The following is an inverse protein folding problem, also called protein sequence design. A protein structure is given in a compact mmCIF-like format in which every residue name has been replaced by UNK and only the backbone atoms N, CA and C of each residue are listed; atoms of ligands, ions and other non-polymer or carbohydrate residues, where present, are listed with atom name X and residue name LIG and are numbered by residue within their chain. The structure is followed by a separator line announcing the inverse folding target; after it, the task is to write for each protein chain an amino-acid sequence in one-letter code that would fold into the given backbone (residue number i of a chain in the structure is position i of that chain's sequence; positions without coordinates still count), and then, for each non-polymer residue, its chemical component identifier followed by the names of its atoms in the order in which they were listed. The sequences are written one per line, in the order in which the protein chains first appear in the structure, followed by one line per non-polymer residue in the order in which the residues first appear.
data_IF_010597410850
#
_entry.id   IF_010597410850
#
_cell.length_a   1.000
_cell.length_b   1.000
_cell.length_c   1.000
_cell.angle_alpha   90.00
_cell.angle_beta   90.00
_cell.angle_gamma   90.00
#
_symmetry.space_group_name_H-M   'P 1'
#
loop_
_entity.id
_entity.type
_entity.pdbx_description
1 polymer ?
#
# COMPACT_ATOMS: atom_id res chain seq x y z
N UNK A 1 -30.83 -43.04 32.09
CA UNK A 1 -31.24 -41.63 31.11
C UNK A 1 -30.46 -42.20 29.64
N UNK A 2 -31.45 -42.29 28.32
CA UNK A 2 -31.02 -42.33 27.14
C UNK A 2 -30.64 -41.31 26.41
N UNK A 3 -29.44 -41.51 25.59
CA UNK A 3 -29.14 -42.24 24.05
C UNK A 3 -29.24 -40.64 22.72
N UNK A 4 -28.66 -40.45 22.38
CA UNK A 4 -28.65 -40.14 20.97
C UNK A 4 -27.38 -40.00 20.34
N UNK A 5 -26.47 -40.75 19.37
CA UNK A 5 -26.22 -40.51 18.10
C UNK A 5 -27.16 -40.03 17.01
N UNK A 6 -26.68 -39.27 16.51
CA UNK A 6 -27.18 -39.02 15.07
C UNK A 6 -26.28 -38.21 14.54
N UNK A 7 -25.70 -38.08 12.95
CA UNK A 7 -26.23 -39.12 12.42
C UNK A 7 -25.62 -38.19 11.04
N UNK A 8 -24.76 -38.70 10.33
CA UNK A 8 -24.43 -38.33 8.71
C UNK A 8 -26.00 -37.94 8.41
N UNK A 9 -26.06 -37.13 7.48
CA UNK A 9 -27.19 -36.96 6.25
C UNK A 9 -26.68 -35.98 5.19
N UNK A 10 -26.18 -36.44 4.42
CA UNK A 10 -26.13 -35.91 2.97
C UNK A 10 -27.38 -36.73 2.23
N UNK A 11 -28.16 -35.72 1.50
CA UNK A 11 -28.70 -36.09 0.82
C UNK A 11 -29.17 -35.16 -0.28
N UNK A 12 -29.00 -34.98 -1.77
CA UNK A 12 -28.80 -34.37 -2.87
C UNK A 12 -30.47 -34.15 -3.27
N UNK A 13 -30.38 -32.54 -3.67
CA UNK A 13 -31.68 -32.59 -4.77
C UNK A 13 -31.19 -32.15 -5.76
N UNK A 14 -31.10 -32.71 -6.89
CA UNK A 14 -30.49 -32.29 -8.46
C UNK A 14 -31.56 -31.24 -8.94
N UNK A 15 -31.07 -30.37 -8.99
CA UNK A 15 -31.84 -29.10 -10.25
C UNK A 15 -30.66 -29.01 -11.29
N UNK A 16 -30.97 -29.26 -12.35
CA UNK A 16 -30.15 -29.25 -13.55
C UNK A 16 -29.81 -27.75 -14.13
N UNK A 17 -28.83 -27.82 -14.35
CA UNK A 17 -28.24 -26.98 -14.90
C UNK A 17 -27.10 -27.01 -15.69
N UNK A 18 -27.46 -26.76 -17.18
CA UNK A 18 -26.22 -27.41 -17.86
C UNK A 18 -25.74 -25.98 -18.40
N UNK A 19 -24.75 -26.01 -17.90
CA UNK A 19 -23.05 -25.01 -17.88
C UNK A 19 -22.20 -25.82 -17.50
N UNK A 20 -21.68 -27.14 -18.01
CA UNK A 20 -20.53 -27.75 -17.76
C UNK A 20 -19.89 -28.22 -19.06
N UNK A 21 -19.47 -27.21 -19.68
CA UNK A 21 -18.16 -27.73 -21.04
C UNK A 21 -18.18 -26.24 -21.73
N UNK A 22 -17.53 -25.51 -21.28
CA UNK A 22 -16.28 -24.47 -21.88
C UNK A 22 -14.61 -24.81 -21.23
N UNK A 23 -13.84 -25.42 -21.39
CA UNK A 23 -12.85 -24.87 -22.34
C UNK A 23 -11.69 -24.22 -21.74
N UNK A 24 -10.77 -24.22 -21.27
CA UNK A 24 -9.49 -24.09 -21.01
C UNK A 24 -10.21 -22.74 -20.96
N UNK A 25 -10.32 -21.73 -20.16
CA UNK A 25 -10.15 -19.95 -20.31
C UNK A 25 -8.94 -19.69 -19.88
N UNK A 26 -7.80 -19.09 -20.95
CA UNK A 26 -7.06 -18.18 -20.61
C UNK A 26 -6.17 -18.53 -19.12
N UNK A 27 -5.38 -19.19 -18.60
CA UNK A 27 -3.99 -18.69 -17.78
C UNK A 27 -3.78 -17.32 -18.42
N UNK A 28 -4.84 -16.25 -17.90
CA UNK A 28 -4.43 -14.66 -17.92
C UNK A 28 -2.48 -14.98 -17.14
N UNK A 29 -1.83 -15.00 -17.66
CA UNK A 29 -0.51 -14.93 -16.42
C UNK A 29 0.08 -13.62 -15.94
N UNK A 30 -1.11 -13.07 -15.33
CA UNK A 30 -0.93 -12.01 -15.16
C UNK A 30 -0.69 -11.71 -13.46
N UNK A 31 0.71 -10.71 -13.10
CA UNK A 31 1.21 -10.59 -11.70
C UNK A 31 0.31 -11.15 -10.68
N UNK A 32 -0.01 -12.04 -9.98
CA UNK A 32 -0.10 -12.46 -8.71
C UNK A 32 0.52 -12.04 -7.50
N UNK A 33 0.25 -10.65 -7.00
CA UNK A 33 0.83 -10.26 -5.93
C UNK A 33 0.17 -10.70 -4.41
N UNK A 34 0.86 -11.35 -3.36
CA UNK A 34 0.10 -11.77 -2.24
C UNK A 34 0.08 -10.60 -1.51
N UNK A 35 -1.07 -10.80 -0.33
CA UNK A 35 -1.17 -9.68 0.67
C UNK A 35 -0.72 -9.60 2.00
N UNK A 36 -0.50 -8.50 2.25
CA UNK A 36 -0.17 -8.70 4.08
C UNK A 36 -1.39 -7.69 4.56
N UNK A 37 -1.92 -8.17 6.20
CA UNK A 37 -2.55 -7.47 6.86
C UNK A 37 -1.94 -6.30 7.59
N UNK A 38 -2.18 -5.10 6.88
CA UNK A 38 -1.19 -4.12 7.95
C UNK A 38 -2.07 -2.98 8.66
N UNK A 39 -3.21 -3.04 8.72
CA UNK A 39 -4.44 -2.73 9.74
C UNK A 39 -5.16 -3.69 9.90
N UNK A 40 -6.61 -3.66 10.80
CA UNK A 40 -7.33 -4.93 10.97
C UNK A 40 -8.48 -4.39 9.62
N UNK A 41 -8.88 -5.54 8.74
CA UNK A 41 -9.31 -5.81 7.80
C UNK A 41 -8.40 -4.81 6.46
N UNK A 42 -7.35 -4.77 6.42
CA UNK A 42 -6.48 -3.70 5.49
C UNK A 42 -5.32 -4.76 4.86
N UNK A 43 -6.17 -5.40 3.55
CA UNK A 43 -4.75 -5.80 2.79
C UNK A 43 -4.14 -5.29 1.69
N UNK A 44 -3.01 -4.90 2.25
CA UNK A 44 -1.85 -4.34 1.19
C UNK A 44 -1.43 -5.23 0.15
N UNK A 45 -0.95 -5.54 -0.53
CA UNK A 45 -0.44 -5.76 -1.93
C UNK A 45 1.02 -5.91 -1.06
N UNK A 46 2.12 -7.15 -1.48
CA UNK A 46 3.52 -6.67 -0.62
C UNK A 46 4.29 -6.29 -1.66
N UNK A 47 4.15 -5.53 -2.67
CA UNK A 47 4.41 -5.09 -3.58
C UNK A 47 3.61 -3.97 -4.52
N UNK A 48 4.13 -2.71 -4.48
CA UNK A 48 3.03 -1.88 -5.50
C UNK A 48 4.40 -0.68 -6.17
N UNK A 49 3.78 -0.24 -7.48
CA UNK A 49 4.33 0.43 -7.86
C UNK A 49 4.09 2.04 -7.62
N UNK A 50 5.61 2.45 -7.63
CA UNK A 50 5.79 3.61 -7.11
C UNK A 50 5.60 4.79 -8.53
N UNK A 51 4.90 5.69 -8.75
CA UNK A 51 4.83 7.10 -9.38
C UNK A 51 5.67 8.28 -9.36
N UNK A 52 6.65 8.17 -8.11
CA UNK A 52 7.70 9.12 -8.15
C UNK A 52 8.58 9.03 -7.95
N UNK A 53 9.98 9.38 -8.57
CA UNK A 53 11.08 9.26 -8.62
C UNK A 53 12.12 8.89 -9.90
N UNK A 54 11.64 8.84 -10.74
CA UNK A 54 12.03 8.42 -12.71
C UNK A 54 12.39 9.93 -12.80
N UNK A 55 13.57 10.01 -13.97
CA UNK A 55 13.82 11.29 -14.47
C UNK A 55 12.28 11.38 -15.82
N UNK A 56 12.00 10.04 -15.88
CA UNK A 56 10.34 10.42 -17.04
C UNK A 56 9.82 10.51 -16.45
N UNK A 57 9.64 11.44 -15.73
CA UNK A 57 7.68 11.34 -14.63
C UNK A 57 6.68 10.95 -15.61
N UNK A 58 6.45 10.16 -15.84
CA UNK A 58 4.98 9.45 -16.92
C UNK A 58 4.54 8.66 -15.63
N UNK A 59 4.07 8.95 -14.81
CA UNK A 59 3.04 8.20 -14.14
C UNK A 59 2.05 7.63 -15.08
N UNK A 60 1.28 7.82 -15.87
CA UNK A 60 0.54 7.32 -17.10
C UNK A 60 1.06 6.17 -17.71
N UNK A 61 2.00 5.85 -17.86
CA UNK A 61 2.80 4.76 -18.41
C UNK A 61 3.23 3.78 -17.56
N UNK A 62 3.73 4.27 -16.58
CA UNK A 62 4.21 3.85 -15.33
C UNK A 62 2.83 2.77 -14.88
N UNK A 63 2.00 3.66 -14.43
CA UNK A 63 1.01 2.93 -14.29
C UNK A 63 -0.14 1.72 -15.13
N UNK A 64 0.18 2.60 -16.40
CA UNK A 64 -0.65 1.56 -17.34
C UNK A 64 0.15 -0.03 -17.45
N UNK A 65 1.38 0.35 -17.46
CA UNK A 65 1.98 -1.22 -17.61
C UNK A 65 1.86 -1.52 -16.70
N UNK A 66 2.29 -1.55 -14.89
CA UNK A 66 1.22 -1.95 -13.86
C UNK A 66 0.35 -2.70 -13.77
N UNK A 67 -0.36 -1.77 -14.19
CA UNK A 67 -2.26 -2.78 -14.02
C UNK A 67 -2.55 -3.38 -15.27
N UNK A 68 -1.68 -3.34 -16.38
CA UNK A 68 -1.57 -4.31 -17.75
C UNK A 68 -1.11 -6.05 -17.26
N UNK A 69 0.24 -5.81 -16.66
CA UNK A 69 0.88 -6.83 -16.09
C UNK A 69 -0.31 -7.70 -14.61
N UNK A 70 -1.04 -6.62 -14.50
CA UNK A 70 -1.78 -7.45 -13.28
C UNK A 70 -2.20 -6.88 -11.85
N UNK A 71 -0.61 -5.79 -12.07
CA UNK A 71 -0.47 -5.07 -10.48
C UNK A 71 -1.63 -4.98 -9.85
N UNK A 72 -1.70 -4.39 -9.08
CA UNK A 72 -3.12 -3.60 -8.02
C UNK A 72 -2.35 -2.48 -7.01
N UNK A 73 -1.16 -2.53 -6.96
CA UNK A 73 -0.62 -1.65 -5.46
C UNK A 73 -0.35 -0.42 -6.09
N UNK A 74 -0.61 0.70 -5.50
CA UNK A 74 0.03 2.02 -6.78
C UNK A 74 0.27 3.14 -5.01
N UNK A 75 1.37 3.30 -5.32
CA UNK A 75 1.92 4.75 -4.16
C UNK A 75 2.38 5.86 -4.91
N UNK A 76 2.02 6.59 -4.79
CA UNK A 76 2.06 8.28 -5.32
C UNK A 76 1.88 9.16 -3.94
N UNK A 77 2.23 10.56 -3.75
CA UNK A 77 2.19 11.45 -3.15
C UNK A 77 1.65 12.93 -3.41
N UNK A 78 1.58 13.62 -2.81
CA UNK A 78 0.67 14.91 -2.99
C UNK A 78 2.01 15.82 -3.62
N UNK A 79 3.33 15.51 -3.82
CA UNK A 79 3.80 16.24 -3.85
C UNK A 79 4.73 16.54 -5.40
N UNK A 80 3.98 14.79 -5.74
CA UNK A 80 4.59 14.63 -7.16
C UNK A 80 3.43 15.27 -8.50
N UNK A 81 1.88 15.41 -8.01
CA UNK A 81 1.38 16.08 -8.65
C UNK A 81 1.00 15.73 -9.57
N UNK A 82 0.75 14.39 -9.61
CA UNK A 82 0.26 13.08 -10.62
C UNK A 82 -1.08 12.39 -10.26
N UNK A 83 -1.68 13.07 -9.03
CA UNK A 83 -3.28 12.06 -8.77
C UNK A 83 -3.70 12.19 -9.92
N UNK A 84 -4.45 13.01 -10.65
CA UNK A 84 -5.04 13.29 -11.60
C UNK A 84 -4.89 12.20 -12.34
N UNK A 85 -3.86 12.28 -13.07
CA UNK A 85 -3.18 11.18 -14.08
C UNK A 85 -3.02 9.64 -13.57
N UNK A 86 -2.99 9.90 -12.49
CA UNK A 86 -3.28 8.14 -11.88
C UNK A 86 -4.35 7.66 -11.91
N UNK A 87 -5.63 8.95 -11.62
CA UNK A 87 -6.87 8.16 -11.62
C UNK A 87 -7.65 8.20 -12.65
N UNK A 88 -7.38 8.74 -13.78
CA UNK A 88 -7.38 8.84 -14.87
C UNK A 88 -7.08 7.30 -15.78
N UNK A 89 -5.56 6.83 -15.52
CA UNK A 89 -5.48 5.92 -15.85
C UNK A 89 -5.89 4.65 -15.33
N UNK A 90 -6.20 4.87 -14.10
CA UNK A 90 -6.67 3.15 -13.50
C UNK A 90 -8.22 3.41 -14.33
N UNK A 91 -9.24 4.44 -14.20
CA UNK A 91 -10.26 4.61 -15.30
C UNK A 91 -10.38 4.00 -16.33
N UNK A 92 -9.18 4.43 -17.45
CA UNK A 92 -9.08 3.96 -18.57
C UNK A 92 -8.53 2.53 -18.66
N UNK A 93 -8.15 2.29 -17.73
CA UNK A 93 -7.85 0.94 -17.26
C UNK A 93 -9.06 -0.43 -17.45
N UNK A 94 -10.26 0.44 -17.11
CA UNK A 94 -11.71 -0.48 -17.08
C UNK A 94 -12.00 -0.81 -15.37
N UNK A 95 -10.66 -0.51 -14.55
CA UNK A 95 -10.94 -0.78 -13.08
C UNK A 95 -11.95 -0.05 -12.33
N UNK A 96 -12.34 -0.72 -11.35
CA UNK A 96 -13.29 0.11 -10.61
C UNK A 96 -11.76 1.12 -9.25
N UNK A 97 -12.88 1.24 -7.68
CA UNK A 97 -11.76 2.29 -7.13
C UNK A 97 -11.37 0.70 -6.45
N UNK A 98 -12.06 0.12 -5.85
CA UNK A 98 -12.05 -1.30 -5.05
C UNK A 98 -11.06 -2.00 -5.94
N UNK A 99 -10.75 -2.24 -6.79
CA UNK A 99 -9.93 -2.91 -7.87
C UNK A 99 -8.30 -3.01 -7.59
N UNK A 100 -8.27 -1.64 -6.71
CA UNK A 100 -6.72 -1.20 -6.51
C UNK A 100 -6.26 -0.74 -5.07
N UNK A 101 -5.15 -0.92 -4.13
CA UNK A 101 -4.90 -0.53 -3.64
C UNK A 101 -4.06 0.57 -3.49
N UNK A 102 -4.81 2.35 -3.49
CA UNK A 102 -3.73 3.48 -3.62
C UNK A 102 -3.40 3.80 -2.18
N UNK A 103 -2.15 4.07 -1.82
CA UNK A 103 -1.39 4.81 -1.20
C UNK A 103 -1.00 6.00 -1.74
N UNK A 104 -1.22 7.18 -0.98
CA UNK A 104 -0.77 8.65 -0.91
C UNK A 104 -0.50 9.23 0.08
N UNK A 105 0.29 10.39 -0.26
CA UNK A 105 1.18 10.89 0.93
C UNK A 105 0.98 12.53 0.99
N UNK A 106 0.16 13.04 2.28
CA UNK A 106 0.30 14.63 2.61
C UNK A 106 2.16 14.83 2.46
N UNK A 107 1.65 16.48 2.67
CA UNK A 107 3.61 16.86 1.67
C UNK A 107 4.07 16.64 3.09
N UNK A 108 3.60 16.85 4.29
CA UNK A 108 4.75 17.09 5.77
C UNK A 108 3.36 17.20 6.85
N UNK A 109 3.87 17.69 7.74
CA UNK A 109 3.39 17.69 9.53
C UNK A 109 2.15 19.06 9.44
N UNK A 110 1.91 20.08 8.51
CA UNK A 110 1.54 21.01 8.06
C UNK A 110 -0.01 20.64 7.03
N UNK A 111 -1.03 22.06 7.05
CA UNK A 111 -1.80 22.24 6.57
C UNK A 111 -2.95 20.48 5.95
N UNK A 112 -2.66 19.81 6.85
CA UNK A 112 -2.84 18.53 6.65
C UNK A 112 -4.40 18.23 5.92
N UNK A 113 -5.62 18.46 6.63
CA UNK A 113 -6.80 18.57 6.43
C UNK A 113 -7.38 19.27 4.77
N UNK A 114 -6.30 20.26 4.31
CA UNK A 114 -6.38 20.51 3.20
C UNK A 114 -5.70 20.21 1.95
N UNK A 115 -4.72 19.26 2.81
CA UNK A 115 -3.50 18.25 2.10
C UNK A 115 -4.69 16.85 1.84
N UNK A 116 -4.92 16.55 2.72
CA UNK A 116 -5.83 15.42 2.91
C UNK A 116 -7.11 15.75 1.71
N UNK A 117 -7.89 16.47 1.70
CA UNK A 117 -8.73 17.15 0.76
C UNK A 117 -8.57 16.93 -0.35
N UNK A 118 -7.45 17.80 -0.74
CA UNK A 118 -6.46 18.02 -2.00
C UNK A 118 -6.42 16.60 -2.75
N UNK A 119 -5.64 15.58 -2.24
CA UNK A 119 -5.51 14.02 -2.63
C UNK A 119 -6.66 13.55 -2.93
N UNK A 120 -8.08 13.48 -2.19
CA UNK A 120 -8.93 13.08 -2.57
C UNK A 120 -9.75 13.65 -3.52
N UNK A 121 -9.79 14.77 -3.83
CA UNK A 121 -10.05 15.79 -5.04
C UNK A 121 -9.33 15.05 -6.46
N UNK A 122 -7.71 15.70 -5.66
CA UNK A 122 -7.21 15.44 -7.44
C UNK A 122 -7.18 13.72 -7.86
N UNK A 123 -6.96 12.84 -7.05
CA UNK A 123 -7.51 11.34 -7.01
C UNK A 123 -8.91 10.80 -7.57
N UNK A 124 -9.48 12.04 -7.66
CA UNK A 124 -11.26 12.01 -7.94
C UNK A 124 -11.93 10.30 -6.77
N UNK A 125 -11.71 10.36 -5.92
CA UNK A 125 -11.92 9.53 -4.71
C UNK A 125 -12.64 9.72 -3.74
N UNK A 126 -13.60 9.01 -3.12
CA UNK A 126 -13.85 9.39 -1.44
C UNK A 126 -13.21 8.47 0.04
N UNK A 127 -12.00 7.34 -0.94
CA UNK A 127 -10.88 7.07 0.34
C UNK A 127 -9.97 6.68 -0.15
N UNK A 128 -9.04 6.52 0.54
CA UNK A 128 -7.77 6.09 0.42
C UNK A 128 -7.47 4.66 1.15
N UNK A 129 -6.63 3.71 0.73
CA UNK A 129 -6.42 2.47 1.34
C UNK A 129 -5.51 2.83 2.50
N UNK A 130 -3.84 3.48 2.12
CA UNK A 130 -3.52 3.92 3.12
C UNK A 130 -2.96 5.48 2.97
N UNK A 131 -2.83 6.16 3.86
CA UNK A 131 -2.53 7.27 4.16
C UNK A 131 -1.43 7.55 4.26
N UNK A 132 -0.08 8.24 4.19
CA UNK A 132 0.99 8.40 4.77
C UNK A 132 1.44 9.76 5.03
N UNK A 133 1.70 10.05 6.07
CA UNK A 133 2.82 11.79 6.16
C UNK A 133 4.29 11.48 5.82
N UNK A 134 4.24 12.56 4.50
CA UNK A 134 5.26 11.95 3.84
C UNK A 134 6.50 12.04 4.37
N UNK A 135 7.14 13.11 5.21
CA UNK A 135 8.57 13.34 5.78
C UNK A 135 7.53 14.09 7.47
N UNK A 136 8.69 13.69 8.45
CA UNK A 136 8.85 14.67 9.64
C UNK A 136 8.80 15.76 9.51
N UNK A 137 7.86 16.72 8.98
CA UNK A 137 8.44 18.15 8.96
C UNK A 137 7.39 19.18 8.41
N UNK A 138 7.80 20.38 8.34
CA UNK A 138 6.48 21.11 8.11
C UNK A 138 5.35 22.07 9.00
N UNK A 139 5.59 21.16 10.14
CA UNK A 139 4.43 21.44 11.29
C UNK A 139 4.71 20.59 12.62
N UNK A 140 3.84 20.48 13.24
CA UNK A 140 3.67 19.44 14.74
C UNK A 140 3.06 17.99 13.98
N UNK A 141 3.68 16.91 13.77
CA UNK A 141 3.63 15.85 12.91
C UNK A 141 2.10 14.66 14.41
N UNK A 142 2.24 15.53 15.27
CA UNK A 142 1.84 14.98 16.21
C UNK A 142 -0.32 15.33 15.91
N UNK A 143 0.24 16.71 15.56
CA UNK A 143 -1.47 17.37 15.55
C UNK A 143 -1.89 16.83 13.92
N UNK A 144 -0.91 16.79 12.80
CA UNK A 144 -1.23 16.05 12.18
C UNK A 144 -1.33 14.78 11.99
N UNK A 145 -1.23 14.03 12.89
CA UNK A 145 -1.29 12.91 12.90
C UNK A 145 -3.42 12.88 13.55
N UNK A 146 -3.34 13.53 14.44
CA UNK A 146 -4.63 13.44 14.76
C UNK A 146 -5.66 14.08 13.99
N UNK A 147 -5.59 14.63 12.69
CA UNK A 147 -6.44 14.91 11.96
C UNK A 147 -6.19 13.71 10.77
N UNK A 148 -5.30 12.89 10.80
CA UNK A 148 -5.47 11.45 9.64
C UNK A 148 -6.20 10.92 10.70
N UNK A 149 -5.79 10.87 12.08
CA UNK A 149 -7.12 9.72 13.22
C UNK A 149 -8.77 9.86 12.52
N UNK A 150 -8.75 11.15 12.65
CA UNK A 150 -10.18 11.63 12.61
C UNK A 150 -10.90 11.25 11.55
N UNK A 151 -9.92 11.39 10.10
CA UNK A 151 -10.73 10.47 8.66
C UNK A 151 -10.45 9.24 8.73
N UNK A 152 -9.21 8.88 9.64
CA UNK A 152 -9.37 7.24 9.51
C UNK A 152 -10.85 6.85 10.21
N UNK A 153 -11.38 7.44 11.68
CA UNK A 153 -12.37 6.97 12.04
C UNK A 153 -13.54 7.51 11.75
N UNK A 154 -13.75 8.00 10.32
CA UNK A 154 -14.58 8.26 9.30
C UNK A 154 -14.73 7.35 8.33
N UNK A 155 -13.98 6.57 8.51
CA UNK A 155 -13.68 5.47 7.52
C UNK A 155 -12.88 5.87 6.05
N UNK A 156 -12.82 7.13 5.48
CA UNK A 156 -12.14 7.58 4.30
C UNK A 156 -10.72 7.23 4.25
N UNK A 157 -10.04 7.21 5.19
CA UNK A 157 -8.60 6.32 5.18
C UNK A 157 -8.84 5.64 5.89
N UNK A 158 -8.43 4.18 4.74
CA UNK A 158 -8.79 3.28 5.34
C UNK A 158 -7.30 2.22 6.52
N UNK A 159 -6.33 2.97 6.09
CA UNK A 159 -5.17 2.73 6.98
C UNK A 159 -4.41 4.21 7.46
N UNK A 160 -3.89 4.50 7.93
CA UNK A 160 -2.71 5.70 8.08
C UNK A 160 -1.69 5.18 9.31
N UNK A 161 -0.12 5.91 8.22
CA UNK A 161 1.10 5.42 8.56
C UNK A 161 1.82 7.13 8.22
N UNK A 162 3.60 6.42 8.04
CA UNK A 162 3.81 7.73 7.94
C UNK A 162 5.15 7.57 6.79
N UNK A 163 5.88 8.15 6.50
CA UNK A 163 7.13 7.99 5.75
C UNK A 163 8.96 8.72 6.05
N UNK A 164 9.30 7.98 6.18
CA UNK A 164 10.82 9.07 6.15
C UNK A 164 11.18 9.16 8.14
N UNK A 165 9.96 8.59 8.80
CA UNK A 165 10.01 8.92 10.12
C UNK A 165 11.52 7.66 11.09
N UNK A 166 12.18 9.05 11.07
CA UNK A 166 13.05 7.85 12.28
C UNK A 166 12.40 7.48 13.76
N UNK A 167 13.04 7.25 14.98
CA UNK A 167 12.74 6.30 16.37
C UNK A 167 12.72 7.45 16.85
N UNK A 168 13.50 8.59 16.44
CA UNK A 168 13.60 10.08 17.38
C UNK A 168 11.67 10.89 16.91
N UNK A 169 11.28 10.70 15.38
CA UNK A 169 10.40 10.83 15.34
C UNK A 169 8.89 10.18 15.84
N UNK A 170 8.95 8.86 15.59
CA UNK A 170 8.42 7.58 16.30
C UNK A 170 7.68 8.06 17.67
N UNK A 171 9.04 7.87 18.23
CA UNK A 171 8.56 7.80 19.97
C UNK A 171 7.78 8.93 20.48
N UNK A 172 8.00 10.61 19.94
CA UNK A 172 6.67 11.08 20.50
C UNK A 172 5.53 11.48 19.69
N UNK A 173 5.44 10.78 18.25
CA UNK A 173 4.36 10.57 17.40
C UNK A 173 3.30 9.13 18.25
N UNK A 174 3.80 8.53 18.87
CA UNK A 174 3.72 7.00 19.54
C UNK A 174 3.04 7.09 20.82
N UNK A 175 3.69 8.25 21.80
CA UNK A 175 3.36 8.80 22.48
C UNK A 175 1.65 9.14 23.04
N UNK A 176 1.49 10.22 21.80
CA UNK A 176 0.38 10.30 21.82
C UNK A 176 -0.73 10.02 20.70
N UNK A 177 -0.28 9.15 19.65
CA UNK A 177 -1.42 8.72 19.13
C UNK A 177 -2.52 7.60 19.66
N UNK A 178 -3.27 7.83 19.16
CA UNK A 178 -4.82 6.72 19.34
C UNK A 178 -4.67 5.34 18.59
N UNK A 179 -3.86 5.29 17.19
CA UNK A 179 -4.09 4.92 15.83
C UNK A 179 -2.84 4.45 16.24
N UNK A 180 -1.68 3.65 16.07
CA UNK A 180 -0.93 2.92 15.73
C UNK A 180 -0.59 3.18 14.66
N UNK A 181 0.54 3.52 13.58
CA UNK A 181 0.71 3.76 12.22
C UNK A 181 0.85 2.34 11.63
N UNK A 182 0.14 2.07 10.81
CA UNK A 182 0.47 0.52 10.02
C UNK A 182 1.42 0.63 9.54
N UNK A 183 2.28 1.69 8.50
CA UNK A 183 3.27 1.17 8.38
C UNK A 183 3.88 2.48 7.99
N UNK A 184 5.54 2.27 8.25
CA UNK A 184 6.40 3.12 8.39
C UNK A 184 7.32 2.90 6.96
N UNK A 185 6.74 3.95 5.79
CA UNK A 185 7.39 3.87 4.74
C UNK A 185 8.97 4.68 4.15
N UNK A 186 10.10 3.54 4.51
CA UNK A 186 11.51 4.28 4.38
C UNK A 186 12.26 4.29 3.58
N UNK A 187 13.54 4.41 3.18
CA UNK A 187 14.46 4.26 2.38
C UNK A 187 15.30 3.08 2.40
N UNK A 188 15.08 1.76 2.16
CA UNK A 188 15.50 0.36 2.56
C UNK A 188 15.88 -0.20 1.48
N UNK A 189 17.31 -0.29 0.94
CA UNK A 189 17.68 -1.25 0.31
C UNK A 189 19.10 -2.61 0.69
N UNK A 190 19.73 -3.60 -0.13
CA UNK A 190 20.64 -3.94 0.46
C UNK A 190 22.10 -2.86 0.40
N UNK A 191 22.31 -2.06 0.11
CA UNK A 191 23.47 -1.24 0.45
C UNK A 191 23.02 0.18 1.58
N UNK A 192 21.95 0.01 1.74
CA UNK A 192 21.81 1.68 2.38
C UNK A 192 20.19 1.30 3.15
N UNK A 193 20.55 0.97 4.81
CA UNK A 193 19.65 0.65 5.82
C UNK A 193 19.97 1.26 7.28
N UNK A 194 18.83 1.64 7.50
CA UNK A 194 18.58 2.31 8.96
C UNK A 194 18.08 1.11 9.93
N UNK A 195 18.74 0.21 10.52
CA UNK A 195 18.33 -1.01 11.04
C UNK A 195 17.75 -0.71 12.48
N UNK A 196 18.20 0.33 13.27
CA UNK A 196 17.48 0.78 14.22
C UNK A 196 15.87 1.03 13.99
N UNK A 197 16.02 2.10 12.67
CA UNK A 197 14.69 2.55 12.44
C UNK A 197 14.02 1.55 12.07
N UNK A 198 14.36 0.31 11.39
CA UNK A 198 13.30 -0.98 10.97
C UNK A 198 13.33 -1.93 12.13
N UNK A 199 14.14 -1.70 13.54
CA UNK A 199 13.52 -3.06 14.38
C UNK A 199 12.67 -2.20 15.44
N UNK A 200 12.95 -0.85 15.74
CA UNK A 200 12.12 0.23 16.34
C UNK A 200 10.27 -0.08 15.95
N UNK A 201 10.71 0.56 14.41
CA UNK A 201 9.37 0.01 13.56
C UNK A 201 8.62 -1.25 13.95
N UNK A 202 9.14 -2.21 13.66
CA UNK A 202 8.71 -3.82 14.08
C UNK A 202 8.48 -3.90 15.40
N UNK A 203 8.96 -3.29 16.63
CA UNK A 203 8.39 -3.65 17.96
C UNK A 203 7.53 -3.17 18.20
N UNK A 204 7.37 -2.06 17.07
CA UNK A 204 5.64 -1.51 17.69
C UNK A 204 4.47 -2.03 16.73
N UNK A 205 4.78 -3.10 16.08
CA UNK A 205 3.80 -3.32 15.08
C UNK A 205 3.78 -2.67 14.05
N UNK A 206 4.63 -1.97 13.80
CA UNK A 206 4.41 -1.11 13.21
C UNK A 206 5.00 -1.30 11.06
N UNK A 207 4.15 -1.95 10.08
CA UNK A 207 5.22 -2.62 8.85
C UNK A 207 5.95 -1.81 8.56
N UNK A 208 7.40 -2.31 8.17
CA UNK A 208 8.34 -1.54 7.39
C UNK A 208 8.14 -1.88 5.88
N UNK A 209 7.81 -0.59 5.03
CA UNK A 209 7.88 -0.66 3.56
C UNK A 209 8.97 0.06 2.93
N UNK A 210 9.47 -0.52 1.91
CA UNK A 210 10.45 -0.13 1.43
C UNK A 210 10.68 0.73 0.29
N UNK A 211 11.04 1.83 -0.16
CA UNK A 211 11.10 2.36 -0.90
C UNK A 211 12.69 2.81 -1.97
N UNK A 212 12.86 3.09 -2.44
CA UNK A 212 14.11 2.93 -3.21
C UNK A 212 14.84 1.61 -3.24
N UNK A 213 14.09 0.11 -3.56
CA UNK A 213 14.83 -1.32 -2.69
C UNK A 213 16.17 -1.68 -3.71
N UNK A 214 16.15 -0.71 -5.02
CA UNK A 214 17.65 -1.32 -5.52
C UNK A 214 18.18 0.40 -5.70
N UNK A 215 17.62 1.35 -4.75
CA UNK A 215 18.59 2.58 -4.27
C UNK A 215 19.52 3.24 -6.21
N UNK A 216 20.01 4.38 -5.97
CA UNK A 216 20.65 4.93 -6.99
C UNK A 216 21.97 4.20 -7.54
N UNK A 217 22.56 3.28 -6.59
CA UNK A 217 23.14 2.90 -6.91
C UNK A 217 22.96 1.24 -7.39
N UNK A 218 22.20 1.08 -8.41
CA UNK A 218 21.17 0.00 -8.92
C UNK A 218 22.14 -0.67 -9.75
N UNK A 219 23.03 0.04 -10.16
CA UNK A 219 23.92 -0.63 -11.15
C UNK A 219 25.07 -1.23 -10.53
N UNK A 220 25.09 -1.14 -9.30
CA UNK A 220 26.17 -2.05 -8.72
C UNK A 220 25.77 -3.59 -8.22
N UNK A 221 24.53 -3.64 -7.99
CA UNK A 221 23.54 -4.72 -7.22
C UNK A 221 23.98 -6.05 -8.17
N UNK A 222 24.21 -5.81 -9.81
CA UNK A 222 24.15 -6.93 -10.52
C UNK A 222 25.50 -7.49 -10.39
N UNK A 223 26.19 -6.45 -9.85
CA UNK A 223 27.87 -6.63 -9.94
C UNK A 223 28.08 -7.52 -8.28
N UNK A 224 27.65 -7.30 -7.69
CA UNK A 224 28.13 -8.01 -6.05
C UNK A 224 27.61 -9.57 -6.48
N UNK A 225 28.99 -9.85 -5.92
CA UNK A 225 28.87 -11.12 -6.20
C UNK A 225 28.40 -12.35 -5.35
N UNK A 226 27.84 -11.43 -4.14
CA UNK A 226 27.01 -12.01 -3.15
C UNK A 226 25.66 -12.15 -3.89
N UNK A 227 25.72 -11.42 -4.38
CA UNK A 227 23.85 -11.05 -5.11
C UNK A 227 24.22 -12.14 -6.09
N UNK A 228 25.10 -12.31 -7.09
CA UNK A 228 25.02 -13.14 -8.12
C UNK A 228 25.05 -14.50 -7.39
N UNK A 229 25.70 -14.83 -6.52
CA UNK A 229 25.36 -16.04 -6.12
C UNK A 229 23.84 -16.70 -5.84
N UNK A 230 23.21 -15.89 -5.84
CA UNK A 230 21.75 -15.88 -5.68
C UNK A 230 20.73 -15.90 -6.61
N UNK A 231 21.25 -15.03 -7.81
CA UNK A 231 20.49 -14.97 -8.87
C UNK A 231 20.52 -16.31 -9.54
N UNK A 232 19.46 -16.84 -9.69
CA UNK A 232 19.00 -18.63 -9.98
C UNK A 232 18.90 -18.09 -11.64
#
# INVERSE_FOLDING_TARGET
MAARHRGLLLWAAAVQAPWLIHCAGLHDGGLRVPTVEIAPGVLMPVLSIGTGGTESHDSAEITQHWLGLGGRGIDTALVYGDQAVVAKTIASAGLQREDVFMTTKIAGCGNTEANVQKDLRDLNTSYVDLMLIHYPMGGNCTEAWGVLEKYHAQGVLKAIGVSNFKRSDLEPLLAAARVVPAVNQIRLNVLDHDDDTVSFTRAHNITVEAYSPLGRDSHKIPKNTAIQGLAV
#
